data_IF_740222741584
#
_entry.id   IF_740222741584
#
_cell.length_a   1.000
_cell.length_b   1.000
_cell.length_c   1.000
_cell.angle_alpha   90.00
_cell.angle_beta   90.00
_cell.angle_gamma   90.00
#
_symmetry.space_group_name_H-M   'P 1'
#
loop_
_entity.id
_entity.type
_entity.pdbx_description
1 polymer ?
#
# COMPACT_ATOMS: atom_id res chain seq x y z
N UNK A 1 -3.31 13.05 11.22
CA UNK A 1 -5.02 13.58 10.77
C UNK A 1 -4.49 12.21 8.91
N UNK A 2 -6.47 12.09 8.87
CA UNK A 2 -6.06 11.08 7.84
C UNK A 2 -5.79 12.52 6.27
N UNK A 3 -5.85 13.11 6.34
CA UNK A 3 -5.22 14.06 5.09
C UNK A 3 -4.02 14.03 4.64
N UNK A 4 -3.31 14.32 5.92
CA UNK A 4 -1.79 14.29 5.77
C UNK A 4 -1.21 13.09 5.50
N UNK A 5 -1.67 11.73 6.10
CA UNK A 5 -1.04 10.56 5.58
C UNK A 5 -1.23 10.16 4.73
N UNK A 6 -2.53 10.26 3.71
CA UNK A 6 -2.89 10.34 2.59
C UNK A 6 -2.01 11.32 1.86
N UNK A 7 -1.87 12.07 1.93
CA UNK A 7 -1.02 13.26 0.93
C UNK A 7 0.18 12.77 0.95
N UNK A 8 1.03 12.85 2.26
CA UNK A 8 2.33 12.17 2.39
C UNK A 8 2.66 10.92 1.80
N UNK A 9 1.92 10.12 1.83
CA UNK A 9 1.17 8.31 1.42
C UNK A 9 1.77 9.04 -0.69
N UNK A 10 1.18 9.74 -0.84
CA UNK A 10 0.80 10.17 -2.55
C UNK A 10 2.39 10.75 -3.01
N UNK A 11 2.51 11.66 -2.43
CA UNK A 11 4.13 12.12 -2.46
C UNK A 11 4.85 11.02 -2.33
N UNK A 12 5.28 10.15 -1.37
CA UNK A 12 6.11 8.85 -1.29
C UNK A 12 5.89 8.39 -2.26
N UNK A 13 4.99 7.72 -2.55
CA UNK A 13 4.79 6.77 -3.46
C UNK A 13 4.85 7.46 -5.07
N UNK A 14 4.68 9.13 -5.13
CA UNK A 14 4.85 9.37 -6.87
C UNK A 14 6.55 9.50 -6.34
N UNK A 15 7.65 9.53 -5.65
CA UNK A 15 8.76 10.27 -5.67
C UNK A 15 9.76 8.91 -5.34
N UNK A 16 8.99 7.69 -5.23
CA UNK A 16 9.88 6.20 -5.11
C UNK A 16 9.33 5.62 -6.28
N UNK A 17 8.74 6.06 -7.47
CA UNK A 17 7.76 5.24 -8.43
C UNK A 17 9.36 6.08 -9.67
N UNK A 18 9.46 7.36 -9.14
CA UNK A 18 10.42 8.26 -10.12
C UNK A 18 12.14 7.71 -9.63
N UNK A 19 12.25 6.88 -8.10
CA UNK A 19 13.81 6.37 -8.11
C UNK A 19 13.46 4.82 -8.74
N UNK A 20 12.28 3.96 -8.43
CA UNK A 20 12.00 3.16 -9.62
C UNK A 20 12.47 3.20 -10.58
N UNK A 21 12.04 4.23 -11.70
CA UNK A 21 12.20 4.20 -12.58
C UNK A 21 13.59 4.47 -13.04
N UNK A 22 14.08 5.37 -12.89
CA UNK A 22 16.02 5.59 -12.86
C UNK A 22 16.76 4.61 -12.38
N UNK A 23 16.31 3.86 -11.54
CA UNK A 23 16.92 2.49 -10.70
C UNK A 23 17.71 1.73 -12.16
N UNK A 24 19.30 1.66 -11.59
CA UNK A 24 20.36 1.03 -12.51
C UNK A 24 20.43 0.43 -11.84
N UNK A 25 20.23 -0.08 -10.24
CA UNK A 25 20.52 -1.45 -9.76
C UNK A 25 19.85 -2.57 -8.94
N UNK A 26 19.36 -3.64 -9.10
CA UNK A 26 18.33 -4.51 -8.41
C UNK A 26 18.22 -3.54 -6.73
N UNK A 27 19.55 -3.34 -6.22
CA UNK A 27 19.23 -3.39 -4.40
C UNK A 27 18.37 -1.72 -4.42
N UNK A 28 19.43 -0.75 -5.33
CA UNK A 28 18.45 0.13 -5.90
C UNK A 28 16.70 0.09 -5.76
N UNK A 29 16.49 -0.46 -6.80
CA UNK A 29 14.92 -1.07 -7.06
C UNK A 29 14.07 -1.79 -6.19
N UNK A 30 14.92 -2.49 -5.49
CA UNK A 30 14.23 -3.41 -3.60
C UNK A 30 14.45 -2.75 -3.01
N UNK A 31 14.81 -1.48 -2.74
CA UNK A 31 14.79 -0.19 -1.61
C UNK A 31 13.78 0.27 -2.21
N UNK A 32 13.52 1.16 -3.17
CA UNK A 32 12.70 2.22 -3.76
C UNK A 32 11.39 1.32 -3.82
N UNK A 33 11.00 -0.07 -4.10
CA UNK A 33 9.98 -0.41 -3.84
C UNK A 33 9.26 -0.95 -2.71
N UNK A 34 10.21 -1.46 -1.33
CA UNK A 34 10.13 -1.30 -0.35
C UNK A 34 9.19 0.00 0.34
N UNK A 35 10.25 1.44 0.24
CA UNK A 35 9.17 2.55 0.49
C UNK A 35 8.35 2.90 -0.99
N UNK A 36 7.49 2.46 -1.70
CA UNK A 36 6.89 2.43 -2.78
C UNK A 36 5.94 1.87 -1.49
N UNK A 37 5.81 0.53 -1.32
CA UNK A 37 5.19 -0.09 -0.65
C UNK A 37 4.23 0.47 0.57
N UNK A 38 5.22 1.11 1.25
CA UNK A 38 4.77 2.20 2.87
C UNK A 38 4.29 3.29 2.14
N UNK A 39 4.46 3.83 0.89
CA UNK A 39 3.69 5.20 0.72
C UNK A 39 1.96 4.52 0.29
N UNK A 40 1.61 3.54 -0.31
CA UNK A 40 0.88 2.42 -1.02
C UNK A 40 -0.05 2.22 0.31
N UNK A 41 0.83 1.53 1.21
CA UNK A 41 -0.52 1.33 2.78
C UNK A 41 -0.83 2.26 3.29
N UNK A 42 0.19 3.49 3.07
CA UNK A 42 -0.20 5.12 3.82
C UNK A 42 -1.40 5.42 3.48
N UNK A 43 -1.76 5.37 1.96
CA UNK A 43 -2.77 5.80 0.94
C UNK A 43 -3.94 4.28 1.50
N UNK A 44 -3.86 3.17 1.53
CA UNK A 44 -4.85 2.38 1.74
C UNK A 44 -5.26 2.49 3.15
N UNK A 45 -4.64 2.82 3.95
CA UNK A 45 -4.96 2.53 5.68
C UNK A 45 -5.89 3.58 5.68
N UNK A 46 -5.62 5.28 4.84
CA UNK A 46 -7.31 6.24 5.58
C UNK A 46 -7.74 5.94 4.11
N UNK A 47 -7.82 5.37 3.27
CA UNK A 47 -8.97 5.62 2.05
C UNK A 47 -10.39 5.28 2.30
N UNK A 48 -10.57 4.18 3.38
CA UNK A 48 -11.92 4.23 4.12
C UNK A 48 -12.61 5.42 4.84
N UNK A 49 -11.48 5.83 5.80
CA UNK A 49 -11.74 7.01 6.50
C UNK A 49 -12.18 8.09 5.92
N UNK A 50 -11.50 8.48 4.88
CA UNK A 50 -11.88 9.42 4.28
C UNK A 50 -13.04 9.45 3.06
N UNK A 51 -13.42 8.43 2.84
CA UNK A 51 -15.10 7.76 2.52
C UNK A 51 -15.72 8.31 3.53
N UNK A 52 -15.43 8.12 4.79
CA UNK A 52 -17.01 7.75 5.90
C UNK A 52 -16.78 9.55 5.76
N UNK A 53 -15.96 10.35 5.78
CA UNK A 53 -15.79 12.06 5.79
C UNK A 53 -15.98 12.78 4.47
N UNK A 54 -16.00 12.25 3.14
CA UNK A 54 -16.45 13.17 2.12
C UNK A 54 -17.85 12.61 2.11
N UNK A 55 -18.63 11.36 1.81
CA UNK A 55 -19.83 10.85 1.62
C UNK A 55 -20.79 11.03 2.86
N UNK A 56 -21.68 11.71 2.92
CA UNK A 56 -23.15 11.67 3.68
C UNK A 56 -23.62 10.10 3.95
N UNK A 57 -24.24 10.08 4.99
CA UNK A 57 -24.53 8.77 5.28
C UNK A 57 -25.42 8.22 4.85
N UNK A 58 -26.33 8.41 4.42
CA UNK A 58 -27.18 7.70 3.22
C UNK A 58 -26.33 7.44 1.71
N UNK A 59 -25.79 8.31 1.09
CA UNK A 59 -24.36 7.80 0.23
C UNK A 59 -23.45 7.01 0.46
N UNK A 60 -22.99 6.79 1.50
CA UNK A 60 -22.00 6.14 2.01
C UNK A 60 -21.55 4.46 1.57
N UNK A 61 -22.83 3.82 1.29
CA UNK A 61 -22.80 2.63 0.66
C UNK A 61 -22.62 2.76 -0.99
N UNK A 62 -22.79 3.72 -1.80
CA UNK A 62 -22.34 4.01 -3.14
C UNK A 62 -21.28 4.18 -3.38
N UNK A 63 -20.72 5.61 -2.39
CA UNK A 63 -18.96 5.69 -2.50
C UNK A 63 -18.34 4.48 -2.13
N UNK A 64 -18.60 3.31 -1.41
CA UNK A 64 -17.79 2.54 -0.81
C UNK A 64 -18.09 1.54 -2.11
N UNK A 65 -19.08 1.43 -2.47
CA UNK A 65 -19.26 0.19 -4.21
C UNK A 65 -18.54 0.66 -5.06
N UNK A 66 -18.39 2.50 -5.14
CA UNK A 66 -17.89 3.05 -6.83
C UNK A 66 -16.30 2.39 -6.09
N UNK A 67 -15.79 2.86 -4.82
CA UNK A 67 -14.01 3.13 -4.63
C UNK A 67 -14.09 0.92 -4.59
N UNK A 68 -15.10 0.32 -4.64
CA UNK A 68 -14.33 -1.16 -4.48
C UNK A 68 -14.50 -1.76 -6.25
N UNK A 69 -15.31 -1.41 -7.09
CA UNK A 69 -15.21 -1.15 -8.53
C UNK A 69 -14.00 -0.22 -9.27
N UNK A 70 -13.72 0.59 -8.75
CA UNK A 70 -12.41 1.31 -8.97
C UNK A 70 -11.35 0.31 -9.00
N UNK A 71 -11.40 -0.10 -7.98
CA UNK A 71 -9.82 -0.79 -7.08
C UNK A 71 -10.29 -2.55 -8.31
N UNK A 72 -11.35 -3.43 -8.72
CA UNK A 72 -11.46 -4.02 -9.30
C UNK A 72 -10.94 -3.90 -10.74
N UNK A 73 -11.68 -3.09 -11.20
CA UNK A 73 -11.32 -2.79 -12.38
C UNK A 73 -9.94 -2.49 -12.77
N UNK A 74 -9.27 -1.21 -11.82
CA UNK A 74 -7.55 -1.50 -11.82
C UNK A 74 -7.13 -2.70 -11.63
N UNK A 75 -7.14 -3.49 -10.75
CA UNK A 75 -6.56 -4.76 -10.23
C UNK A 75 -6.62 -5.82 -11.82
N UNK A 76 -7.63 -5.31 -12.67
CA UNK A 76 -7.99 -6.42 -13.48
C UNK A 76 -7.24 -5.79 -14.55
N UNK A 77 -7.53 -4.62 -14.99
CA UNK A 77 -6.50 -3.76 -16.13
C UNK A 77 -5.07 -3.96 -15.94
N UNK A 78 -4.45 -4.13 -15.02
CA UNK A 78 -3.14 -3.99 -14.22
C UNK A 78 -2.02 -4.58 -15.42
N UNK A 79 -2.58 -5.75 -15.57
CA UNK A 79 -1.92 -6.62 -16.70
C UNK A 79 -1.55 -6.59 -17.68
N UNK A 80 -3.06 -5.87 -18.33
CA UNK A 80 -3.06 -5.71 -20.12
C UNK A 80 -2.31 -4.48 -20.24
N UNK A 81 -2.55 -3.19 -19.30
CA UNK A 81 -1.81 -2.41 -19.13
C UNK A 81 -0.21 -2.32 -19.36
N UNK A 82 0.25 -2.72 -18.47
CA UNK A 82 1.75 -3.24 -18.08
C UNK A 82 2.04 -4.26 -19.45
N UNK A 83 1.50 -5.06 -19.92
CA UNK A 83 1.56 -6.16 -21.33
C UNK A 83 1.90 -4.77 -22.31
N UNK A 84 0.43 -3.56 -22.37
CA UNK A 84 1.03 -3.17 -23.08
C UNK A 84 1.92 -1.71 -23.24
N UNK A 85 2.57 -1.10 -21.84
CA UNK A 85 3.90 -0.35 -21.71
C UNK A 85 4.87 -1.61 -21.99
N UNK A 86 5.34 -2.46 -22.00
CA UNK A 86 6.19 -3.44 -22.39
C UNK A 86 6.36 -3.46 -24.05
N UNK A 87 5.01 -3.61 -24.52
CA UNK A 87 5.35 -3.96 -26.26
C UNK A 87 5.64 -2.85 -26.82
N UNK A 88 5.94 -1.35 -26.20
CA UNK A 88 6.30 -0.39 -26.61
C UNK A 88 7.28 0.51 -26.31
N UNK A 89 7.49 0.25 -24.59
CA UNK A 89 8.65 0.54 -24.18
C UNK A 89 9.16 -0.08 -22.95
N UNK A 90 10.60 0.03 -22.42
CA UNK A 90 11.31 -0.61 -21.77
C UNK A 90 10.99 -0.35 -20.43
N UNK A 91 10.89 -1.77 -19.11
CA UNK A 91 10.26 -1.78 -18.11
C UNK A 91 10.32 -0.33 -16.94
N UNK A 92 11.52 0.37 -16.78
CA UNK A 92 11.52 1.40 -15.78
C UNK A 92 9.79 2.44 -16.09
N UNK A 93 9.24 2.58 -17.56
CA UNK A 93 8.13 3.16 -18.03
C UNK A 93 6.69 2.42 -17.26
N UNK A 94 7.22 0.96 -16.60
CA UNK A 94 5.95 0.88 -15.80
C UNK A 94 5.99 1.18 -14.47
N UNK A 95 7.07 2.17 -13.94
CA UNK A 95 7.12 2.90 -13.02
C UNK A 95 6.94 4.75 -13.50
N UNK A 96 7.58 4.94 -14.55
CA UNK A 96 7.37 5.85 -14.82
C UNK A 96 5.72 6.95 -14.95
N UNK A 97 5.18 5.89 -15.59
CA UNK A 97 4.16 6.52 -15.43
C UNK A 97 2.88 6.70 -14.42
N UNK A 98 3.00 6.32 -13.26
CA UNK A 98 3.13 6.55 -11.64
C UNK A 98 3.19 7.32 -11.38
N UNK A 99 4.25 8.54 -11.69
CA UNK A 99 4.36 9.86 -11.42
C UNK A 99 3.70 11.05 -11.55
N UNK A 100 3.39 10.77 -13.13
CA UNK A 100 2.51 11.95 -13.26
C UNK A 100 1.08 12.17 -12.92
N UNK A 101 0.64 10.76 -12.73
CA UNK A 101 -0.59 10.62 -12.06
C UNK A 101 -0.65 10.77 -10.37
N UNK A 102 0.47 10.57 -9.83
CA UNK A 102 0.76 10.35 -8.66
C UNK A 102 1.04 11.88 -8.22
N UNK A 103 1.13 12.46 -8.99
CA UNK A 103 1.37 14.14 -8.71
C UNK A 103 0.60 14.51 -8.75
N UNK A 104 -0.47 14.71 -9.76
CA UNK A 104 -1.72 15.02 -10.41
C UNK A 104 -3.04 14.88 -8.77
N UNK A 105 -3.03 13.46 -8.22
CA UNK A 105 -3.68 13.20 -7.18
C UNK A 105 -2.97 13.38 -6.04
N UNK A 106 -1.89 13.88 -5.84
CA UNK A 106 -0.94 14.72 -5.21
C UNK A 106 -2.29 16.29 -4.56
N UNK A 107 -2.04 16.59 -5.58
CA UNK A 107 -2.05 18.28 -5.93
C UNK A 107 -3.84 18.49 -6.07
N UNK A 108 -4.26 17.40 -6.59
CA UNK A 108 -6.26 17.23 -6.08
C UNK A 108 -6.57 17.16 -4.75
N UNK A 109 -5.64 16.21 -3.78
CA UNK A 109 -6.20 15.19 -3.10
C UNK A 109 -5.21 16.53 -1.91
N UNK A 110 -4.27 17.44 -2.09
CA UNK A 110 -3.69 18.64 -1.09
C UNK A 110 -4.78 19.47 -1.10
N UNK A 111 -5.21 19.68 -2.07
CA UNK A 111 -6.37 21.12 -2.07
C UNK A 111 -7.74 21.05 -2.01
N UNK A 112 -8.33 19.50 -2.25
CA UNK A 112 -9.59 19.42 -1.93
C UNK A 112 -9.89 18.26 -1.20
N UNK A 113 -9.02 17.73 -0.30
CA UNK A 113 -9.29 16.88 0.51
C UNK A 113 -9.87 17.91 1.88
N UNK A 114 -11.23 17.29 2.54
CA UNK A 114 -11.28 17.83 3.88
C UNK A 114 -10.43 18.39 5.07
N UNK A 115 -9.75 18.99 6.04
CA UNK A 115 -8.81 19.38 6.78
C UNK A 115 -9.33 17.92 7.57
N UNK A 116 -8.72 17.61 8.68
CA UNK A 116 -8.60 16.59 9.34
C UNK A 116 -9.65 16.81 10.60
N UNK A 117 -10.14 16.14 11.09
CA UNK A 117 -11.59 16.20 12.27
C UNK A 117 -10.18 16.34 13.24
N UNK A 118 -11.08 16.97 14.46
CA UNK A 118 -10.40 17.07 15.60
C UNK A 118 -10.20 15.78 15.98
N UNK A 119 -8.74 15.62 16.65
CA UNK A 119 -9.02 14.31 16.97
C UNK A 119 -9.77 14.57 18.56
N UNK A 120 -10.37 12.98 18.55
CA UNK A 120 -10.37 12.95 19.94
C UNK A 120 -9.20 12.54 20.83
N UNK A 121 -9.28 13.12 21.91
CA UNK A 121 -7.42 12.99 23.19
C UNK A 121 -7.86 11.81 23.44
N UNK A 122 -6.90 11.47 23.59
CA UNK A 122 -6.09 10.53 23.91
C UNK A 122 -5.40 8.89 23.28
N UNK A 123 -5.76 9.01 21.93
CA UNK A 123 -5.69 7.59 21.15
C UNK A 123 -3.91 8.09 20.86
N UNK A 124 -3.52 7.44 21.20
CA UNK A 124 -2.25 7.11 21.18
C UNK A 124 -1.73 6.17 19.96
N UNK A 125 -0.89 6.12 19.09
CA UNK A 125 -0.52 5.42 18.32
C UNK A 125 0.10 4.21 18.56
N UNK A 126 -0.25 2.91 18.51
CA UNK A 126 0.47 1.72 18.99
C UNK A 126 1.43 0.94 17.87
N UNK A 127 2.66 1.38 17.73
CA UNK A 127 3.63 1.01 16.90
C UNK A 127 4.02 -0.41 16.81
N UNK A 128 3.75 -0.65 18.39
CA UNK A 128 4.10 -2.32 18.94
C UNK A 128 3.19 -3.07 17.62
N UNK A 129 1.68 -2.67 18.11
CA UNK A 129 0.54 -3.77 17.52
C UNK A 129 0.95 -3.87 15.86
N UNK A 130 1.18 -2.41 15.67
CA UNK A 130 1.90 -1.73 13.88
C UNK A 130 2.64 -2.43 13.34
N UNK A 131 4.09 -2.96 14.26
CA UNK A 131 5.07 -3.93 13.45
C UNK A 131 4.67 -5.40 13.75
N UNK A 132 4.13 -5.90 14.28
CA UNK A 132 4.25 -7.12 14.50
C UNK A 132 2.82 -7.38 13.53
N UNK A 133 1.81 -6.92 13.22
CA UNK A 133 0.60 -6.67 11.86
C UNK A 133 1.80 -6.78 10.75
N UNK A 134 2.89 -6.17 10.72
CA UNK A 134 3.67 -6.09 9.55
C UNK A 134 4.22 -7.02 9.16
N UNK A 135 5.16 -7.46 10.56
CA UNK A 135 6.25 -8.97 10.19
C UNK A 135 5.04 -9.71 9.99
N UNK A 136 3.67 -10.88 11.02
CA UNK A 136 2.83 -11.44 10.33
C UNK A 136 2.76 -11.77 9.21
N UNK A 137 2.02 -10.37 7.89
CA UNK A 137 2.08 -10.41 6.82
C UNK A 137 3.57 -10.61 5.53
N UNK A 138 4.29 -9.86 6.32
CA UNK A 138 5.52 -10.23 5.74
C UNK A 138 5.66 -11.28 5.78
N UNK A 139 5.96 -12.48 6.49
CA UNK A 139 6.65 -13.36 7.17
C UNK A 139 5.38 -14.06 6.45
N UNK A 140 4.01 -14.09 6.55
CA UNK A 140 3.06 -15.29 5.52
C UNK A 140 3.46 -15.23 4.43
N UNK A 141 3.92 -13.83 3.45
CA UNK A 141 4.43 -13.45 2.04
C UNK A 141 5.29 -14.41 2.05
N UNK A 142 6.44 -14.33 2.54
CA UNK A 142 7.85 -15.05 2.59
C UNK A 142 7.51 -16.22 2.31
N UNK A 143 6.89 -17.49 3.54
CA UNK A 143 6.37 -18.31 3.35
C UNK A 143 6.01 -18.55 2.42
N UNK A 144 4.90 -17.95 1.63
CA UNK A 144 4.15 -18.52 0.56
C UNK A 144 4.79 -18.59 -1.11
N UNK A 145 5.63 -17.63 -0.86
CA UNK A 145 6.90 -17.50 -1.86
C UNK A 145 7.67 -18.76 -1.72
N UNK A 146 8.57 -18.97 -1.11
CA UNK A 146 9.32 -20.12 -0.62
C UNK A 146 8.51 -21.19 -0.32
N UNK A 147 7.04 -21.24 -1.29
CA UNK A 147 6.52 -23.02 -0.90
C UNK A 147 6.64 -22.51 -2.86
N UNK A 148 6.51 -21.90 -3.67
CA UNK A 148 6.47 -21.11 -4.93
C UNK A 148 7.97 -21.80 -5.58
N UNK A 149 8.66 -21.51 -4.89
CA UNK A 149 10.52 -21.17 -5.42
C UNK A 149 11.16 -23.16 -4.65
N UNK A 150 10.21 -23.99 -4.05
CA UNK A 150 11.00 -24.85 -3.64
C UNK A 150 12.09 -24.76 -3.19
N UNK A 151 11.82 -23.59 -1.71
CA UNK A 151 12.73 -23.59 -0.55
C UNK A 151 11.82 -24.69 0.29
N UNK A 152 13.71 -25.25 0.81
CA UNK A 152 13.51 -26.55 1.77
C UNK A 152 12.63 -26.47 3.00
N UNK A 153 11.98 -27.35 3.12
CA UNK A 153 10.81 -27.11 3.94
C UNK A 153 11.35 -26.83 5.29
N UNK A 154 12.60 -27.02 5.71
CA UNK A 154 13.39 -26.97 6.84
C UNK A 154 13.51 -25.86 7.13
N UNK A 155 13.28 -24.98 6.04
CA UNK A 155 13.52 -23.09 6.48
C UNK A 155 12.16 -22.41 6.92
N UNK A 156 10.86 -23.35 5.89
CA UNK A 156 9.17 -22.77 5.73
C UNK A 156 8.56 -23.00 7.06
N UNK A 157 9.18 -24.21 7.64
CA UNK A 157 8.38 -24.82 8.67
C UNK A 157 8.76 -23.80 10.13
N UNK A 158 9.75 -23.58 10.77
CA UNK A 158 10.31 -22.34 11.42
C UNK A 158 9.64 -20.95 11.37
N UNK A 159 9.94 -20.72 9.65
CA UNK A 159 9.30 -19.47 9.22
C UNK A 159 7.76 -19.51 9.33
N UNK A 160 7.03 -20.35 9.37
CA UNK A 160 5.41 -20.33 9.42
C UNK A 160 4.99 -20.55 11.11
N UNK A 161 5.86 -21.04 11.77
CA UNK A 161 5.77 -21.54 13.10
C UNK A 161 5.98 -19.92 14.10
N UNK A 162 6.91 -19.38 13.57
CA UNK A 162 7.35 -17.83 14.24
C UNK A 162 6.37 -16.84 13.67
N UNK A 163 5.41 -16.80 12.25
CA UNK A 163 4.51 -16.08 12.11
C UNK A 163 3.20 -16.22 12.55
N UNK A 164 2.71 -17.40 12.85
CA UNK A 164 1.56 -18.14 13.41
C UNK A 164 1.73 -17.46 15.50
N UNK A 165 3.26 -17.93 15.63
CA UNK A 165 3.45 -17.30 17.31
C UNK A 165 3.49 -15.81 17.56
N UNK A 166 3.78 -15.06 16.61
CA UNK A 166 3.62 -13.24 15.99
C UNK A 166 2.22 -12.86 15.74
N UNK A 167 1.70 -13.65 15.09
CA UNK A 167 0.00 -13.17 14.92
C UNK A 167 -0.64 -13.72 16.38
N UNK A 168 -0.77 -14.87 16.96
CA UNK A 168 -1.14 -15.04 18.29
C UNK A 168 -0.85 -14.21 19.09
N UNK A 169 0.01 -13.42 19.33
CA UNK A 169 0.79 -12.74 20.00
C UNK A 169 -0.08 -11.17 19.76
N UNK A 170 -0.61 -10.80 18.25
CA UNK A 170 -0.89 -9.62 17.94
C UNK A 170 -2.89 -9.46 18.23
N UNK A 171 -2.78 -11.17 17.70
CA UNK A 171 -4.68 -10.78 17.87
C UNK A 171 -4.89 -11.15 19.83
N UNK A 172 -4.03 -11.47 20.43
CA UNK A 172 -4.38 -11.50 21.74
C UNK A 172 -4.17 -9.85 22.37
N UNK A 173 -3.74 -9.18 21.94
CA UNK A 173 -3.32 -7.33 22.28
C UNK A 173 -4.33 -6.72 21.35
N UNK A 174 -5.30 -6.90 20.60
CA UNK A 174 -6.37 -6.31 20.24
C UNK A 174 -7.92 -6.48 21.13
#
# INVERSE_FOLDING_TARGET
GYKKVYVGGLLLFSITSLICALSDSFATLVVARGLQGIGASAIMSVNTALLRIIYPKHLLGRGMGLNALIISVAAAAGPTVAAGILSIANWPWLFAINVPIGLLAFGLSAKFLPGNPVKPDGQRFDGWSALMNALTFGLLICVIDGFAHDIHWYILVPGFAVMLVIGYFFARRQ
#
